data_IF_855715150128
#
_entry.id   IF_855715150128
#
_cell.length_a   1.000
_cell.length_b   1.000
_cell.length_c   1.000
_cell.angle_alpha   90.00
_cell.angle_beta   90.00
_cell.angle_gamma   90.00
#
_symmetry.space_group_name_H-M   'P 1'
#
loop_
_entity.id
_entity.type
_entity.pdbx_description
1 polymer ?
#
# COMPACT_ATOMS: atom_id res chain seq x y z
N UNK A 1 2.39 8.27 -13.90
CA UNK A 1 0.95 8.40 -13.78
C UNK A 1 1.12 9.95 -13.80
N UNK A 2 1.65 10.21 -12.18
CA UNK A 2 1.75 12.01 -11.60
C UNK A 2 1.71 12.92 -12.59
N UNK A 3 2.97 12.82 -13.96
CA UNK A 3 3.05 13.68 -14.95
C UNK A 3 1.81 13.55 -15.84
N UNK A 4 1.38 13.01 -16.13
CA UNK A 4 0.33 12.61 -17.08
C UNK A 4 -0.86 13.42 -16.37
N UNK A 5 -1.11 13.42 -14.99
CA UNK A 5 -2.31 13.89 -14.50
C UNK A 5 -2.05 15.31 -14.26
N UNK A 6 -1.26 15.75 -13.95
CA UNK A 6 -0.61 17.06 -13.74
C UNK A 6 -0.93 18.28 -15.47
N UNK A 7 -0.68 16.83 -16.62
CA UNK A 7 -0.81 17.86 -17.66
C UNK A 7 -2.09 18.15 -18.16
N UNK A 8 -3.12 17.14 -17.15
CA UNK A 8 -5.18 17.20 -17.73
C UNK A 8 -5.31 18.63 -17.02
N UNK A 9 -4.64 19.09 -15.81
CA UNK A 9 -5.00 20.16 -14.96
C UNK A 9 -6.74 20.03 -14.53
N UNK A 10 -7.13 19.03 -14.57
CA UNK A 10 -8.36 18.20 -14.21
C UNK A 10 -8.72 17.77 -12.96
N UNK A 11 -7.29 17.60 -12.79
CA UNK A 11 -7.30 16.72 -11.32
C UNK A 11 -6.56 17.37 -10.41
N UNK A 12 -6.44 17.14 -8.82
CA UNK A 12 -6.10 17.82 -8.06
C UNK A 12 -5.10 16.63 -7.35
N UNK A 13 -3.51 17.24 -6.89
CA UNK A 13 -2.87 15.83 -6.58
C UNK A 13 -2.55 16.37 -5.18
N UNK A 14 -2.49 15.29 -4.28
CA UNK A 14 -2.09 16.09 -2.98
C UNK A 14 -0.14 16.26 -2.97
N UNK A 15 -0.05 16.95 -1.42
CA UNK A 15 1.55 17.07 -1.45
C UNK A 15 2.05 15.84 -0.91
N UNK A 16 3.62 15.76 -1.39
CA UNK A 16 3.67 14.46 -1.31
C UNK A 16 4.28 14.36 0.17
N UNK A 17 4.14 15.14 1.27
CA UNK A 17 4.06 14.72 2.86
C UNK A 17 2.98 15.31 3.28
N UNK A 18 1.97 14.87 3.90
CA UNK A 18 0.80 15.50 4.77
C UNK A 18 0.87 14.68 6.62
N UNK A 19 0.31 15.47 6.80
CA UNK A 19 -0.33 15.14 8.08
C UNK A 19 -2.02 14.91 7.79
N UNK A 20 -2.14 14.16 9.19
CA UNK A 20 -3.82 13.43 8.76
C UNK A 20 -4.92 14.35 8.41
N UNK A 21 -4.85 16.16 9.18
CA UNK A 21 -5.19 17.24 9.10
C UNK A 21 -4.52 18.00 7.69
N UNK A 22 -3.47 18.43 7.59
CA UNK A 22 -3.50 18.69 6.18
C UNK A 22 -3.65 17.95 4.94
N UNK A 23 -4.15 16.65 5.10
CA UNK A 23 -4.84 15.93 4.45
C UNK A 23 -6.23 16.36 4.31
N UNK A 24 -7.31 16.09 5.02
CA UNK A 24 -8.38 16.53 4.86
C UNK A 24 -8.31 17.72 4.64
N UNK A 25 -7.42 19.05 4.72
CA UNK A 25 -7.82 20.08 4.34
C UNK A 25 -7.30 20.16 3.06
N UNK A 26 -6.36 19.41 2.39
CA UNK A 26 -6.59 18.93 1.02
C UNK A 26 -7.60 18.79 0.35
N UNK A 27 -7.88 17.47 0.77
CA UNK A 27 -8.92 17.13 0.20
C UNK A 27 -9.89 17.80 0.16
N UNK A 28 -10.83 18.58 1.37
CA UNK A 28 -11.46 20.03 1.07
C UNK A 28 -11.27 21.05 0.20
N UNK A 29 -10.06 21.35 -0.30
CA UNK A 29 -9.63 21.55 -1.55
C UNK A 29 -9.38 21.43 -2.85
N UNK A 30 -10.42 19.92 -2.88
CA UNK A 30 -10.17 19.43 -4.29
C UNK A 30 -11.64 19.44 -4.69
N UNK A 31 -12.34 20.40 -4.28
CA UNK A 31 -13.59 20.64 -4.42
C UNK A 31 -13.93 20.34 -5.97
N UNK A 32 -14.38 20.05 -6.79
CA UNK A 32 -15.24 20.06 -8.35
C UNK A 32 -16.82 19.56 -8.90
N UNK A 33 -17.28 20.11 -9.66
CA UNK A 33 -18.73 19.77 -9.59
C UNK A 33 -19.07 19.29 -10.98
N UNK A 34 -19.60 18.76 -11.74
CA UNK A 34 -20.38 18.18 -12.71
C UNK A 34 -21.65 18.42 -13.12
N UNK A 35 -21.74 18.92 -14.19
CA UNK A 35 -23.43 18.45 -14.63
C UNK A 35 -24.11 17.22 -14.78
N UNK A 36 -25.21 17.42 -13.97
CA UNK A 36 -26.03 16.06 -14.16
C UNK A 36 -26.25 15.77 -15.55
N UNK A 37 -26.50 14.51 -16.45
CA UNK A 37 -27.36 14.48 -17.92
C UNK A 37 -29.01 14.99 -17.44
N UNK A 38 -29.50 15.79 -18.59
CA UNK A 38 -30.71 16.54 -18.20
C UNK A 38 -30.87 17.43 -17.69
N UNK A 39 -29.81 18.32 -17.50
CA UNK A 39 -29.52 19.48 -16.83
C UNK A 39 -30.74 19.37 -15.67
N UNK A 40 -30.69 17.82 -14.72
CA UNK A 40 -30.64 17.56 -13.40
C UNK A 40 -30.45 18.09 -12.34
N UNK A 41 -29.66 18.91 -12.67
CA UNK A 41 -28.50 19.82 -11.29
C UNK A 41 -27.07 19.68 -11.53
N UNK A 42 -26.70 19.92 -10.55
CA UNK A 42 -25.02 19.71 -10.27
C UNK A 42 -24.45 18.38 -9.15
N UNK A 43 -23.73 18.09 -9.43
CA UNK A 43 -23.08 16.70 -8.33
C UNK A 43 -21.43 17.54 -8.07
N UNK A 44 -21.61 17.87 -6.66
CA UNK A 44 -20.49 18.00 -6.07
C UNK A 44 -20.05 16.94 -5.20
N UNK A 45 -18.51 17.29 -5.58
CA UNK A 45 -17.37 16.02 -5.10
C UNK A 45 -16.08 16.52 -4.95
N UNK A 46 -15.78 16.02 -3.81
CA UNK A 46 -13.84 15.99 -3.80
C UNK A 46 -13.05 14.89 -4.14
N UNK A 47 -12.33 15.38 -5.34
CA UNK A 47 -11.33 13.87 -5.43
C UNK A 47 -9.71 14.85 -5.47
N UNK A 48 -8.75 13.71 -4.50
CA UNK A 48 -7.53 14.05 -4.04
C UNK A 48 -6.95 12.72 -4.52
N UNK A 49 -5.77 12.99 -5.55
CA UNK A 49 -4.82 11.99 -6.01
C UNK A 49 -3.65 11.46 -5.05
N UNK A 50 -3.38 11.01 -4.69
CA UNK A 50 -1.73 10.49 -3.92
C UNK A 50 -1.22 10.01 -4.96
N UNK A 51 0.19 10.43 -4.87
CA UNK A 51 1.26 9.37 -5.22
C UNK A 51 2.31 9.66 -4.67
N UNK A 52 2.87 8.85 -4.32
CA UNK A 52 4.35 8.54 -3.34
C UNK A 52 5.30 7.48 -3.50
N UNK A 53 6.30 7.91 -4.18
CA UNK A 53 7.64 7.08 -4.18
C UNK A 53 7.60 6.24 -3.03
N UNK A 54 7.57 6.56 -1.84
CA UNK A 54 7.67 5.56 -0.50
C UNK A 54 6.55 6.37 0.30
N UNK A 55 5.82 5.38 0.91
CA UNK A 55 4.72 5.26 1.82
C UNK A 55 5.08 5.80 2.99
N UNK A 56 6.12 5.71 3.47
CA UNK A 56 6.60 6.17 4.45
C UNK A 56 6.66 7.83 4.77
N UNK A 57 6.96 8.09 3.54
CA UNK A 57 6.72 9.80 3.58
C UNK A 57 5.54 10.31 3.11
N UNK A 58 4.42 9.41 2.88
CA UNK A 58 3.01 9.95 3.37
C UNK A 58 2.76 10.10 4.23
N UNK A 59 2.80 8.33 4.84
CA UNK A 59 2.53 7.66 5.98
C UNK A 59 3.18 7.77 7.29
N UNK A 60 3.41 8.71 8.43
CA UNK A 60 4.35 8.20 9.64
C UNK A 60 4.23 7.09 10.27
N UNK A 61 5.27 6.35 10.61
CA UNK A 61 5.16 4.87 11.26
C UNK A 61 4.30 5.26 12.35
N UNK A 62 3.78 3.80 12.25
CA UNK A 62 2.58 3.75 13.46
C UNK A 62 1.40 4.54 13.43
N UNK A 63 0.97 5.49 12.63
CA UNK A 63 0.01 6.51 12.38
C UNK A 63 -1.41 5.60 12.57
N UNK A 64 -1.86 5.27 13.02
CA UNK A 64 -3.21 4.24 13.06
C UNK A 64 -4.31 5.43 12.77
N UNK A 65 -4.25 6.62 13.30
CA UNK A 65 -5.29 7.65 13.20
C UNK A 65 -5.41 7.68 11.86
N UNK A 66 -4.71 8.47 11.22
CA UNK A 66 -4.26 8.29 9.84
C UNK A 66 -4.63 7.76 8.69
N UNK A 67 -4.35 6.23 8.90
CA UNK A 67 -4.76 5.03 8.14
C UNK A 67 -6.38 4.75 8.40
N UNK A 68 -6.96 4.93 9.40
CA UNK A 68 -8.32 5.27 10.00
C UNK A 68 -9.02 5.74 9.34
N UNK A 69 -8.64 7.17 9.07
CA UNK A 69 -9.10 8.10 7.79
C UNK A 69 -8.74 7.90 6.48
N UNK A 70 -8.04 7.26 5.92
CA UNK A 70 -7.96 6.40 4.95
C UNK A 70 -8.67 5.30 4.39
N UNK A 71 -8.51 4.69 5.16
CA UNK A 71 -9.93 3.37 5.47
C UNK A 71 -11.45 3.92 5.46
N UNK A 72 -11.58 5.05 6.27
CA UNK A 72 -13.12 5.67 6.13
C UNK A 72 -13.46 6.40 4.88
N UNK A 73 -12.86 6.94 4.12
CA UNK A 73 -12.49 7.56 2.72
C UNK A 73 -12.28 6.63 1.54
N UNK A 74 -12.34 5.23 2.36
CA UNK A 74 -12.51 5.05 1.03
C UNK A 74 -13.59 3.99 0.38
N UNK A 75 -14.93 4.15 1.24
CA UNK A 75 -16.29 3.59 0.96
C UNK A 75 -16.81 4.51 0.86
N UNK A 76 -17.85 4.91 -0.07
CA UNK A 76 -18.81 6.00 -0.32
C UNK A 76 -19.16 6.62 0.57
N UNK A 77 -19.06 7.93 0.70
CA UNK A 77 -19.71 8.84 2.05
C UNK A 77 -20.31 9.68 1.03
N UNK A 78 -21.42 10.12 1.16
CA UNK A 78 -22.02 11.64 0.86
C UNK A 78 -21.45 12.82 1.57
N UNK A 79 -20.86 12.52 2.53
CA UNK A 79 -20.49 13.82 3.45
C UNK A 79 -19.70 13.29 4.28
N UNK A 80 -18.50 13.93 4.44
CA UNK A 80 -17.27 13.78 5.34
C UNK A 80 -17.44 15.24 6.41
N UNK A 81 -17.08 15.25 7.70
CA UNK A 81 -16.83 16.17 8.71
C UNK A 81 -15.93 15.73 9.52
N UNK A 82 -15.15 16.70 10.15
CA UNK A 82 -14.20 17.28 10.82
C UNK A 82 -14.71 18.21 11.45
N UNK A 83 -14.56 17.94 13.08
CA UNK A 83 -14.33 19.54 13.86
C UNK A 83 -13.18 19.60 14.74
N UNK A 84 -12.37 20.57 14.44
CA UNK A 84 -11.22 20.82 15.23
C UNK A 84 -11.14 21.64 16.50
N UNK A 85 -10.65 21.70 17.66
CA UNK A 85 -10.49 22.22 18.80
C UNK A 85 -10.39 23.63 18.52
N UNK A 86 -9.13 24.05 17.53
CA UNK A 86 -8.89 25.38 17.59
C UNK A 86 -9.30 26.48 16.32
N UNK A 87 -10.33 25.96 15.76
CA UNK A 87 -10.99 26.13 14.47
C UNK A 87 -12.39 27.06 15.35
N UNK A 88 -11.65 28.47 14.69
CA UNK A 88 -13.22 29.23 15.28
C UNK A 88 -14.04 29.21 14.14
N UNK A 89 -13.94 28.64 13.15
CA UNK A 89 -14.52 28.93 11.68
C UNK A 89 -15.38 27.17 12.04
N UNK A 90 -16.44 27.04 10.93
CA UNK A 90 -16.92 25.79 10.99
C UNK A 90 -16.76 24.74 10.41
N UNK A 91 -17.25 23.83 11.56
CA UNK A 91 -16.66 22.00 10.85
C UNK A 91 -16.47 22.21 9.63
N UNK A 92 -15.07 21.61 9.07
CA UNK A 92 -14.57 20.91 7.52
C UNK A 92 -16.13 20.01 7.35
N UNK A 93 -16.56 20.34 6.12
CA UNK A 93 -17.72 19.54 5.45
C UNK A 93 -17.33 19.02 4.14
N UNK A 94 -16.62 18.37 3.72
CA UNK A 94 -16.53 17.27 2.27
C UNK A 94 -17.69 16.82 1.60
N UNK A 95 -18.00 17.08 0.43
CA UNK A 95 -19.02 16.06 -0.27
C UNK A 95 -18.42 15.54 -1.08
N UNK A 96 -19.14 14.23 -1.23
CA UNK A 96 -18.52 13.00 -1.83
C UNK A 96 -17.39 12.96 -2.22
N UNK A 97 -16.16 12.43 -0.35
CA UNK A 97 -15.37 12.38 -1.10
C UNK A 97 -14.75 11.38 -1.60
N UNK A 98 -13.88 11.45 -2.30
CA UNK A 98 -13.22 10.63 -3.28
C UNK A 98 -11.45 10.77 -3.22
N UNK A 99 -10.73 9.57 -2.83
CA UNK A 99 -9.09 9.68 -2.91
C UNK A 99 -8.93 8.09 -3.90
N UNK A 100 -7.81 8.60 -3.96
CA UNK A 100 -6.88 7.37 -5.30
C UNK A 100 -5.53 7.77 -4.97
N UNK A 101 -5.09 6.38 -4.25
CA UNK A 101 -3.89 6.25 -4.08
C UNK A 101 -2.91 5.08 -4.73
N UNK A 102 -1.53 6.04 -4.96
CA UNK A 102 -0.92 5.25 -5.84
C UNK A 102 0.72 5.28 -4.74
N UNK A 103 1.21 4.58 -4.11
CA UNK A 103 2.51 4.69 -3.55
C UNK A 103 2.73 3.10 -3.65
N UNK A 104 4.66 3.44 -3.69
CA UNK A 104 5.42 2.71 -3.09
C UNK A 104 5.70 2.43 -2.20
N UNK A 105 6.27 0.80 -1.78
CA UNK A 105 7.09 0.84 -0.70
C UNK A 105 7.81 -0.23 -0.78
N UNK A 106 8.67 -0.64 0.15
CA UNK A 106 9.55 -2.01 -0.35
C UNK A 106 9.06 -3.06 1.40
N UNK A 107 8.91 -4.06 0.77
CA UNK A 107 8.52 -5.25 2.14
C UNK A 107 8.79 -5.11 3.29
N UNK A 108 10.06 -5.21 3.66
CA UNK A 108 10.88 -4.79 4.74
C UNK A 108 10.18 -3.37 5.85
N UNK A 109 9.90 -2.37 4.76
CA UNK A 109 9.66 -1.32 5.49
C UNK A 109 8.34 -1.01 6.15
N UNK A 110 7.28 -2.16 5.02
CA UNK A 110 5.97 -1.84 5.55
C UNK A 110 6.15 -2.90 6.95
N UNK A 111 6.72 -3.69 7.19
CA UNK A 111 6.72 -4.31 8.40
C UNK A 111 7.22 -3.31 9.77
N UNK A 112 7.83 -2.41 9.34
CA UNK A 112 8.20 -1.18 10.28
C UNK A 112 7.34 -0.14 10.36
N UNK A 113 6.72 0.21 9.36
CA UNK A 113 5.95 1.50 8.62
C UNK A 113 4.45 1.40 9.64
N UNK A 114 4.03 -0.01 9.45
CA UNK A 114 2.67 -0.72 9.34
C UNK A 114 2.44 -1.71 11.07
N UNK A 115 1.90 -1.28 12.15
CA UNK A 115 1.84 -1.82 12.65
C UNK A 115 0.72 -2.73 12.78
N UNK A 116 1.14 -4.33 13.72
CA UNK A 116 -0.02 -5.85 13.62
C UNK A 116 -1.39 -5.40 13.31
N UNK A 117 -2.21 -4.02 14.37
CA UNK A 117 -2.96 -3.51 14.39
C UNK A 117 -3.71 -3.11 12.97
N UNK A 118 -2.93 -2.64 12.34
CA UNK A 118 -3.27 -2.16 10.85
C UNK A 118 -3.73 -3.15 9.75
N UNK A 119 -2.84 -4.31 9.87
CA UNK A 119 -3.74 -5.71 8.94
C UNK A 119 -4.99 -5.92 9.13
N UNK A 120 -5.17 -5.91 10.60
CA UNK A 120 -6.55 -6.59 11.39
C UNK A 120 -7.53 -5.30 11.21
N UNK A 121 -6.83 -4.09 10.87
CA UNK A 121 -8.21 -3.03 11.15
C UNK A 121 -8.79 -2.66 9.22
N UNK A 122 -8.60 -4.27 8.65
CA UNK A 122 -9.07 -3.85 7.13
C UNK A 122 -8.24 -3.02 6.58
N UNK A 123 -6.67 -2.61 6.76
CA UNK A 123 -6.27 -2.21 5.42
C UNK A 123 -5.91 -2.92 4.27
N UNK A 124 -5.43 -3.82 4.50
CA UNK A 124 -5.36 -5.48 3.48
C UNK A 124 -6.58 -5.20 2.62
N UNK A 125 -8.00 -5.33 2.98
CA UNK A 125 -8.97 -5.41 2.39
C UNK A 125 -9.69 -4.06 1.31
N UNK A 126 -8.38 -3.00 1.85
CA UNK A 126 -8.66 -1.46 0.80
C UNK A 126 -7.60 -1.64 0.34
N UNK A 127 -6.61 -1.72 -0.11
CA UNK A 127 -5.41 -1.92 -1.20
C UNK A 127 -5.04 -3.29 -2.18
N UNK A 128 -5.20 -2.94 -3.37
CA UNK A 128 -4.27 -3.58 -4.26
C UNK A 128 -2.65 -3.51 -3.98
N UNK A 129 -2.52 -4.81 -3.70
CA UNK A 129 -0.66 -4.62 -3.43
C UNK A 129 -0.22 -5.77 -4.68
N UNK A 130 0.48 -4.89 -5.27
CA UNK A 130 1.30 -5.43 -6.46
C UNK A 130 2.91 -5.29 -6.58
N UNK A 131 3.56 -6.57 -6.22
CA UNK A 131 4.54 -6.77 -6.18
C UNK A 131 5.28 -8.07 -7.28
N UNK A 132 6.45 -7.35 -7.75
CA UNK A 132 7.43 -7.93 -8.31
C UNK A 132 8.61 -8.19 -7.79
N UNK A 133 9.53 -9.45 -7.96
CA UNK A 133 11.12 -9.78 -7.65
C UNK A 133 11.95 -9.16 -8.55
N UNK A 134 11.18 -9.48 -9.83
CA UNK A 134 11.96 -8.25 -10.75
C UNK A 134 12.48 -7.05 -11.39
N UNK A 135 13.46 -7.02 -11.39
CA UNK A 135 13.73 -5.59 -11.87
C UNK A 135 14.26 -5.75 -13.71
N UNK A 136 13.28 -5.05 -14.08
CA UNK A 136 13.44 -5.37 -15.71
C UNK A 136 15.29 -4.83 -15.54
N UNK A 137 15.91 -5.29 -17.33
CA UNK A 137 17.40 -4.94 -17.26
C UNK A 137 16.90 -3.43 -18.19
N UNK A 138 17.31 -2.97 -17.63
CA UNK A 138 17.38 -1.27 -18.49
C UNK A 138 19.25 -0.74 -18.60
N UNK A 139 19.30 -0.28 -19.99
CA UNK A 139 20.31 0.04 -20.28
C UNK A 139 21.21 1.29 -19.43
N UNK A 140 21.89 1.45 -19.18
CA UNK A 140 22.38 2.54 -18.09
C UNK A 140 22.74 3.51 -19.00
N UNK A 141 23.39 3.04 -20.21
CA UNK A 141 23.26 4.61 -21.44
C UNK A 141 22.41 4.06 -22.66
N UNK A 142 21.33 4.52 -23.08
CA UNK A 142 20.45 4.49 -24.60
C UNK A 142 19.62 5.07 -24.71
N UNK A 143 19.23 5.23 -26.31
CA UNK A 143 18.49 6.11 -26.96
C UNK A 143 17.12 5.63 -26.26
N UNK A 144 16.63 6.52 -24.78
CA UNK A 144 15.17 6.75 -25.06
C UNK A 144 14.31 6.87 -25.84
N UNK A 145 13.29 5.76 -25.72
CA UNK A 145 12.34 6.08 -27.31
C UNK A 145 11.39 7.80 -26.68
N UNK A 146 11.56 8.59 -28.14
CA UNK A 146 10.70 9.77 -27.60
C UNK A 146 8.74 9.13 -27.63
N UNK A 147 8.19 9.22 -26.38
CA UNK A 147 6.70 9.01 -25.77
C UNK A 147 6.03 10.13 -25.84
N UNK A 148 6.58 10.97 -26.56
CA UNK A 148 5.39 12.80 -26.37
C UNK A 148 4.30 12.56 -27.10
N UNK A 149 4.04 11.43 -28.20
CA UNK A 149 2.92 11.42 -28.89
C UNK A 149 1.75 10.22 -28.21
N UNK A 150 2.44 9.37 -27.68
CA UNK A 150 1.77 8.42 -27.15
C UNK A 150 1.60 9.34 -25.86
N UNK A 151 2.04 9.86 -25.23
CA UNK A 151 2.10 10.18 -23.81
C UNK A 151 0.72 11.68 -23.70
N UNK A 152 1.11 12.49 -25.03
CA UNK A 152 -0.28 12.92 -25.38
C UNK A 152 -1.72 12.52 -26.01
N UNK A 153 -1.76 11.21 -26.62
CA UNK A 153 -2.77 10.23 -26.66
C UNK A 153 -3.23 10.14 -25.17
N UNK A 154 -2.42 9.84 -24.43
CA UNK A 154 -2.85 9.14 -22.83
C UNK A 154 -3.66 10.47 -22.28
N UNK A 155 -2.61 11.88 -22.37
CA UNK A 155 -3.66 13.01 -21.38
C UNK A 155 -5.06 13.23 -22.37
N UNK A 156 -5.15 13.54 -23.59
CA UNK A 156 -6.07 13.45 -24.11
C UNK A 156 -7.28 12.26 -23.66
N UNK A 157 -7.29 11.38 -23.52
CA UNK A 157 -7.99 10.10 -23.04
C UNK A 157 -8.39 10.61 -21.39
N UNK A 158 -7.59 10.82 -20.87
CA UNK A 158 -7.95 11.25 -19.16
C UNK A 158 -9.10 12.44 -19.02
N UNK A 159 -8.15 13.56 -20.11
CA UNK A 159 -9.24 14.55 -20.30
C UNK A 159 -10.68 14.03 -20.44
N UNK A 160 -10.62 13.25 -21.39
CA UNK A 160 -12.40 12.73 -21.77
C UNK A 160 -13.04 11.94 -20.56
N UNK A 161 -11.97 11.32 -20.23
CA UNK A 161 -12.62 10.40 -18.83
C UNK A 161 -13.35 11.10 -17.56
N UNK A 162 -11.76 12.48 -17.48
CA UNK A 162 -12.50 13.23 -16.38
C UNK A 162 -13.77 13.81 -16.77
N UNK A 163 -14.58 14.11 -17.98
CA UNK A 163 -16.15 14.63 -17.73
C UNK A 163 -16.73 13.66 -18.20
N UNK A 164 -16.74 12.30 -17.62
CA UNK A 164 -17.53 11.30 -17.70
C UNK A 164 -18.33 11.16 -16.23
N UNK A 165 -19.69 11.30 -16.57
CA UNK A 165 -20.60 11.34 -15.39
C UNK A 165 -21.81 10.22 -15.36
N UNK A 166 -22.20 9.40 -14.66
CA UNK A 166 -23.31 8.53 -14.45
C UNK A 166 -22.98 7.47 -14.21
N UNK A 167 -24.12 6.20 -14.39
CA UNK A 167 -24.52 5.01 -13.63
C UNK A 167 -23.59 4.30 -14.54
N UNK A 168 -22.24 3.56 -14.46
CA UNK A 168 -22.24 2.38 -15.47
C UNK A 168 -23.17 1.59 -15.81
N UNK A 169 -23.48 0.81 -16.83
CA UNK A 169 -24.74 -0.01 -16.44
C UNK A 169 -23.71 -1.18 -17.24
N UNK A 170 -24.29 -2.77 -16.31
CA UNK A 170 -23.77 -3.84 -16.79
C UNK A 170 -24.64 -4.56 -18.01
N UNK A 171 -23.87 -4.84 -18.95
CA UNK A 171 -23.92 -6.04 -19.91
C UNK A 171 -24.83 -7.91 -19.07
N UNK A 172 -25.72 -8.49 -19.58
CA UNK A 172 -25.75 -9.38 -18.84
C UNK A 172 -25.33 -10.87 -19.10
N UNK A 173 -24.54 -10.79 -20.33
CA UNK A 173 -22.85 -11.59 -19.90
C UNK A 173 -22.18 -11.16 -18.83
N UNK A 174 -22.26 -9.98 -18.65
CA UNK A 174 -20.96 -9.71 -17.76
C UNK A 174 -21.09 -9.74 -16.05
N UNK A 175 -23.20 -9.31 -16.25
CA UNK A 175 -23.62 -9.95 -14.89
C UNK A 175 -23.83 -11.56 -14.45
N UNK A 176 -23.80 -12.02 -15.59
CA UNK A 176 -24.06 -13.44 -15.51
C UNK A 176 -22.63 -14.43 -15.36
N UNK A 177 -21.82 -14.19 -15.66
CA UNK A 177 -19.83 -14.38 -15.47
C UNK A 177 -19.25 -13.89 -14.16
N UNK A 178 -20.36 -12.76 -13.78
CA UNK A 178 -19.76 -12.12 -11.98
C UNK A 178 -20.67 -13.57 -11.31
N UNK A 179 -21.57 -13.31 -11.37
CA UNK A 179 -22.55 -14.30 -10.43
C UNK A 179 -22.22 -15.82 -10.28
N UNK A 180 -21.52 -16.16 -11.51
CA UNK A 180 -21.11 -17.45 -11.43
C UNK A 180 -20.01 -17.83 -10.79
N UNK A 181 -19.03 -16.77 -10.77
CA UNK A 181 -17.80 -16.69 -10.22
C UNK A 181 -17.61 -16.46 -8.38
N UNK A 182 -19.34 -15.73 -8.10
CA UNK A 182 -19.57 -15.52 -7.17
C UNK A 182 -19.66 -16.95 -6.22
N UNK A 183 -20.72 -17.70 -7.04
CA UNK A 183 -20.91 -19.07 -6.33
C UNK A 183 -19.84 -19.90 -6.72
N UNK A 184 -19.06 -19.45 -7.22
CA UNK A 184 -17.39 -20.38 -6.69
C UNK A 184 -16.59 -20.25 -5.98
N UNK A 185 -17.13 -18.97 -5.09
CA UNK A 185 -16.79 -18.49 -3.83
C UNK A 185 -15.26 -17.73 -4.06
N UNK A 186 -15.33 -16.87 -5.34
CA UNK A 186 -14.17 -15.91 -6.12
C UNK A 186 -12.74 -16.89 -6.34
N UNK A 187 -13.06 -18.38 -6.77
CA UNK A 187 -11.91 -18.98 -6.48
C UNK A 187 -11.00 -18.74 -7.70
N UNK A 188 -9.66 -19.02 -8.23
CA UNK A 188 -8.76 -19.12 -7.13
C UNK A 188 -8.69 -17.96 -6.18
N UNK A 189 -7.95 -18.27 -4.39
CA UNK A 189 -8.09 -17.31 -3.50
C UNK A 189 -6.38 -16.93 -3.47
N UNK A 190 -5.83 -16.23 -2.70
CA UNK A 190 -4.29 -15.89 -2.37
C UNK A 190 -4.63 -16.68 -1.37
N UNK A 191 -3.95 -17.70 -0.89
CA UNK A 191 -3.66 -18.31 0.94
C UNK A 191 -2.53 -17.70 1.80
N UNK A 192 -2.79 -16.46 2.38
CA UNK A 192 -2.15 -16.03 3.64
C UNK A 192 -2.88 -15.81 4.50
N UNK A 193 -2.86 -15.65 6.20
CA UNK A 193 -3.96 -15.10 7.12
C UNK A 193 -4.18 -13.71 7.00
N UNK A 194 -2.79 -12.76 7.11
CA UNK A 194 -3.14 -11.11 6.24
C UNK A 194 -3.85 -11.16 5.42
N UNK A 195 -3.91 -11.92 4.65
CA UNK A 195 -5.23 -11.63 3.27
C UNK A 195 -6.34 -12.23 3.76
N UNK A 196 -6.79 -12.41 4.98
CA UNK A 196 -8.39 -13.18 5.13
C UNK A 196 -9.75 -11.84 5.03
N UNK A 197 -9.16 -10.74 5.70
CA UNK A 197 -9.84 -9.65 5.05
C UNK A 197 -9.88 -9.02 3.75
N UNK A 198 -9.28 -9.17 3.07
CA UNK A 198 -9.22 -8.92 1.42
C UNK A 198 -9.80 -10.02 1.24
N UNK A 199 -9.90 -11.38 0.88
CA UNK A 199 -10.75 -12.06 0.55
C UNK A 199 -12.10 -11.82 -0.08
N UNK A 200 -13.35 -11.38 0.98
CA UNK A 200 -14.44 -11.09 0.81
C UNK A 200 -14.56 -9.88 -0.26
N UNK A 201 -14.04 -8.97 -0.02
CA UNK A 201 -13.91 -7.91 -0.77
C UNK A 201 -13.17 -8.11 -2.67
N UNK A 202 -12.68 -9.01 -2.70
CA UNK A 202 -11.60 -8.65 -4.08
C UNK A 202 -12.96 -9.02 -4.99
N UNK A 203 -13.67 -9.73 -5.34
CA UNK A 203 -14.94 -9.89 -6.11
C UNK A 203 -16.01 -8.66 -6.37
N UNK A 204 -16.22 -8.45 -4.95
CA UNK A 204 -17.35 -7.33 -4.79
C UNK A 204 -16.51 -6.05 -5.12
N UNK A 205 -15.70 -5.84 -5.13
CA UNK A 205 -15.04 -4.53 -4.85
C UNK A 205 -13.96 -4.05 -5.68
N UNK A 206 -12.58 -4.98 -5.82
CA UNK A 206 -11.70 -5.00 -6.96
C UNK A 206 -11.66 -4.72 -8.07
N UNK A 207 -12.81 -6.16 -8.45
CA UNK A 207 -12.51 -6.71 -9.69
C UNK A 207 -13.86 -5.64 -10.21
N UNK A 208 -14.92 -4.77 -9.74
CA UNK A 208 -15.97 -4.15 -10.25
C UNK A 208 -14.95 -3.05 -10.54
N UNK A 209 -14.34 -2.50 -9.40
CA UNK A 209 -13.05 -0.76 -9.59
C UNK A 209 -12.60 -1.30 -10.68
N UNK A 210 -11.73 -2.53 -10.79
CA UNK A 210 -11.21 -2.98 -12.26
C UNK A 210 -11.97 -3.05 -13.27
N UNK A 211 -12.89 -3.56 -13.77
CA UNK A 211 -13.70 -3.64 -14.72
C UNK A 211 -14.52 -2.41 -15.26
N UNK A 212 -15.09 -1.67 -14.44
CA UNK A 212 -15.16 0.05 -14.45
C UNK A 212 -13.84 0.57 -15.03
N UNK A 213 -12.85 0.34 -14.76
CA UNK A 213 -11.22 0.80 -15.17
C UNK A 213 -11.45 0.29 -16.51
N UNK A 214 -10.93 -0.67 -16.73
CA UNK A 214 -11.33 -1.46 -17.92
C UNK A 214 -12.03 -0.56 -19.05
N UNK A 215 -13.59 -0.73 -18.47
CA UNK A 215 -14.72 0.05 -19.55
C UNK A 215 -14.19 1.68 -19.86
N UNK A 216 -13.93 2.07 -19.03
CA UNK A 216 -13.04 3.40 -19.05
C UNK A 216 -12.05 4.31 -20.01
N UNK A 217 -10.57 2.80 -19.95
CA UNK A 217 -9.97 2.91 -21.04
C UNK A 217 -10.43 2.52 -21.91
N UNK A 218 -11.41 2.03 -23.04
CA UNK A 218 -12.04 1.16 -23.78
C UNK A 218 -12.63 2.82 -24.47
N UNK A 219 -13.22 3.37 -23.39
CA UNK A 219 -13.72 5.12 -23.81
C UNK A 219 -14.72 5.11 -24.93
N UNK A 220 -15.66 4.25 -24.80
CA UNK A 220 -16.82 4.49 -25.45
C UNK A 220 -18.27 4.50 -25.56
N UNK A 221 -18.23 4.01 -23.80
CA UNK A 221 -19.62 4.42 -23.33
C UNK A 221 -19.53 3.90 -22.08
N UNK A 222 -20.58 4.47 -20.98
CA UNK A 222 -20.49 3.92 -18.98
C UNK A 222 -21.21 2.89 -19.18
N UNK A 223 -20.62 1.86 -20.19
CA UNK A 223 -21.28 0.49 -19.73
C UNK A 223 -19.89 -0.69 -19.55
N UNK A 224 -19.85 -1.81 -18.72
CA UNK A 224 -19.52 -2.91 -18.73
C UNK A 224 -19.80 -3.98 -18.91
N UNK A 225 -18.82 -4.57 -20.01
CA UNK A 225 -18.81 -5.84 -21.58
C UNK A 225 -17.94 -6.76 -20.27
N UNK A 226 -18.48 -7.63 -20.88
CA UNK A 226 -17.62 -9.21 -20.27
C UNK A 226 -16.26 -9.17 -20.55
N UNK A 227 -15.75 -8.39 -21.70
CA UNK A 227 -14.40 -8.38 -22.16
C UNK A 227 -13.72 -7.29 -20.82
N UNK A 228 -14.65 -6.85 -20.15
CA UNK A 228 -13.61 -5.59 -18.75
C UNK A 228 -13.73 -6.46 -17.68
N UNK A 229 -14.77 -7.40 -17.88
CA UNK A 229 -14.79 -8.65 -16.43
C UNK A 229 -13.53 -9.46 -16.74
N UNK A 230 -13.26 -9.79 -18.09
CA UNK A 230 -12.30 -10.54 -17.95
C UNK A 230 -11.05 -10.15 -17.64
N UNK A 231 -10.57 -9.36 -18.46
CA UNK A 231 -9.70 -8.50 -18.42
C UNK A 231 -9.44 -8.21 -16.72
N UNK A 232 -10.21 -7.65 -16.25
CA UNK A 232 -10.47 -7.11 -14.79
C UNK A 232 -9.99 -8.30 -13.37
N UNK A 233 -10.67 -9.89 -14.03
CA UNK A 233 -10.11 -10.84 -13.24
C UNK A 233 -8.97 -11.46 -13.83
N UNK A 234 -8.44 -11.18 -15.05
CA UNK A 234 -6.77 -11.72 -15.47
C UNK A 234 -6.16 -11.00 -14.57
N UNK A 235 -5.99 -9.75 -14.57
CA UNK A 235 -5.16 -8.75 -13.54
C UNK A 235 -5.32 -9.12 -12.17
N UNK A 236 -6.39 -8.88 -11.84
CA UNK A 236 -6.76 -9.39 -10.15
C UNK A 236 -5.80 -10.64 -9.88
N UNK A 237 -5.83 -11.63 -10.75
CA UNK A 237 -5.77 -13.16 -10.60
C UNK A 237 -4.00 -12.98 -10.56
N UNK A 238 -3.56 -12.03 -11.84
CA UNK A 238 -2.09 -12.51 -11.62
C UNK A 238 -1.47 -11.49 -10.40
N UNK A 239 -1.59 -10.19 -9.89
CA UNK A 239 -1.46 -9.61 -8.67
C UNK A 239 -1.17 -10.43 -7.61
N UNK A 240 -2.91 -11.43 -7.52
CA UNK A 240 -3.07 -12.08 -6.27
C UNK A 240 -2.14 -13.36 -6.03
N UNK A 241 -1.07 -13.64 -7.52
CA UNK A 241 -0.55 -14.85 -7.02
C UNK A 241 1.08 -14.58 -6.59
N UNK A 242 1.28 -13.37 -6.92
CA UNK A 242 2.50 -12.54 -5.70
C UNK A 242 2.24 -11.89 -4.50
N UNK A 243 1.31 -11.40 -4.10
CA UNK A 243 0.73 -11.19 -2.91
C UNK A 243 1.15 -11.71 -1.56
N UNK A 244 0.89 -13.29 -1.24
CA UNK A 244 1.72 -13.93 -0.28
C UNK A 244 2.89 -13.76 -0.18
N UNK A 245 3.85 -13.56 -1.14
CA UNK A 245 5.45 -13.23 -0.59
C UNK A 245 5.92 -11.87 -0.36
N UNK A 246 4.78 -10.78 -0.86
CA UNK A 246 5.05 -9.68 0.50
C UNK A 246 5.15 -9.61 1.88
N UNK A 247 4.35 -10.81 2.50
CA UNK A 247 4.45 -10.92 3.56
C UNK A 247 5.42 -12.15 4.11
N UNK A 248 6.04 -13.28 3.08
CA UNK A 248 7.28 -13.65 3.44
C UNK A 248 8.79 -12.84 3.21
N UNK A 249 8.83 -11.83 2.80
CA UNK A 249 9.42 -10.75 2.49
C UNK A 249 10.05 -10.03 3.72
N UNK A 250 8.43 -9.34 3.85
CA UNK A 250 8.28 -8.52 5.07
C UNK A 250 9.08 -9.09 6.33
N UNK A 251 8.71 -10.73 6.68
CA UNK A 251 9.06 -11.22 7.87
C UNK A 251 10.47 -11.36 7.72
N UNK A 252 11.37 -12.05 6.63
CA UNK A 252 12.39 -12.17 6.92
C UNK A 252 13.48 -10.97 6.45
N UNK A 253 12.79 -9.88 5.97
CA UNK A 253 13.74 -8.59 6.24
C UNK A 253 13.64 -8.05 7.43
N UNK A 254 12.56 -8.10 8.14
CA UNK A 254 12.69 -7.45 9.32
C UNK A 254 13.01 -8.57 10.64
N UNK A 255 13.59 -9.29 10.41
CA UNK A 255 14.45 -10.65 11.35
C UNK A 255 15.51 -10.34 11.15
N UNK A 256 16.02 -10.20 9.97
CA UNK A 256 17.50 -10.24 8.95
C UNK A 256 17.98 -8.57 10.28
N UNK A 257 16.92 -7.64 9.71
CA UNK A 257 17.72 -6.14 10.40
C UNK A 257 17.50 -6.02 11.71
N UNK A 258 16.67 -7.03 12.49
CA UNK A 258 16.97 -7.04 13.88
C UNK A 258 17.59 -7.60 14.38
N UNK A 259 18.34 -8.33 14.02
CA UNK A 259 19.39 -9.25 13.78
C UNK A 259 20.74 -8.83 13.36
N UNK A 260 21.21 -7.90 12.52
CA UNK A 260 21.83 -6.97 12.36
C UNK A 260 22.15 -5.81 13.09
N UNK A 261 20.97 -5.16 13.41
CA UNK A 261 21.24 -3.98 14.80
C UNK A 261 21.55 -4.69 16.03
N UNK A 262 21.10 -5.77 16.28
CA UNK A 262 21.21 -6.76 17.42
C UNK A 262 22.84 -6.78 17.48
N UNK A 263 23.43 -7.20 16.52
CA UNK A 263 24.81 -7.70 15.99
C UNK A 263 25.60 -6.51 16.75
N UNK A 264 25.26 -5.44 15.68
CA UNK A 264 26.16 -4.13 15.92
C UNK A 264 26.09 -3.84 17.42
N UNK A 265 24.73 -3.41 18.17
CA UNK A 265 24.54 -3.39 19.44
C UNK A 265 25.52 -4.42 20.40
N UNK A 266 25.84 -5.46 20.47
CA UNK A 266 26.40 -6.56 21.32
C UNK A 266 27.70 -6.45 20.39
N UNK A 267 28.31 -5.73 19.43
CA UNK A 267 29.68 -5.87 18.97
C UNK A 267 30.28 -4.54 19.32
N UNK A 268 29.60 -3.14 19.80
CA UNK A 268 29.94 -2.15 20.38
C UNK A 268 29.76 -2.25 21.57
N UNK A 269 29.12 -3.01 22.48
CA UNK A 269 29.35 -3.74 23.98
C UNK A 269 30.71 -4.49 24.47
N UNK A 270 30.79 -5.33 23.60
CA UNK A 270 32.13 -6.25 23.48
C UNK A 270 33.12 -5.61 23.13
N UNK A 271 33.30 -4.45 22.36
CA UNK A 271 34.62 -3.83 22.01
C UNK A 271 34.77 -3.21 22.90
N UNK A 272 33.94 -2.14 23.99
CA UNK A 272 34.16 -1.30 24.37
C UNK A 272 34.51 -2.01 26.30
N UNK A 273 34.24 -3.20 26.62
CA UNK A 273 34.33 -3.36 27.72
C UNK A 273 35.27 -5.05 28.04
N UNK A 274 35.21 -5.47 26.54
CA UNK A 274 36.00 -6.60 26.37
C UNK A 274 35.39 -7.63 27.24
N UNK A 275 34.33 -7.62 27.66
CA UNK A 275 33.71 -9.02 28.38
C UNK A 275 32.43 -9.63 27.83
N UNK A 276 32.20 -10.89 28.13
CA UNK A 276 30.87 -11.58 27.66
C UNK A 276 29.65 -10.92 27.72
N UNK A 277 28.66 -11.04 27.15
CA UNK A 277 27.48 -10.01 27.63
C UNK A 277 26.16 -11.16 27.39
N UNK A 278 25.72 -10.76 29.43
CA UNK A 278 24.65 -11.66 29.45
C UNK A 278 23.23 -11.41 28.69
N UNK A 279 23.39 -13.12 28.42
CA UNK A 279 21.14 -13.27 27.67
C UNK A 279 20.73 -12.18 28.19
N UNK A 280 20.41 -11.53 29.62
CA UNK A 280 19.63 -10.77 29.74
C UNK A 280 19.45 -9.30 29.14
N UNK A 281 20.64 -8.94 28.67
CA UNK A 281 20.99 -7.98 27.93
C UNK A 281 20.27 -7.96 26.49
N UNK A 282 20.93 -9.03 26.11
CA UNK A 282 20.22 -9.22 24.72
C UNK A 282 19.15 -9.26 24.37
N UNK A 283 17.97 -10.24 25.35
CA UNK A 283 16.96 -10.06 24.86
C UNK A 283 16.70 -8.86 25.65
N UNK A 284 16.80 -8.22 26.30
CA UNK A 284 16.09 -6.75 26.83
C UNK A 284 16.34 -5.81 25.76
N UNK A 285 17.33 -6.26 24.31
CA UNK A 285 17.14 -5.08 23.24
C UNK A 285 16.51 -5.61 22.80
N UNK A 286 16.93 -7.29 22.30
CA UNK A 286 15.51 -7.47 21.65
C UNK A 286 13.86 -7.19 21.62
N UNK A 287 13.81 -7.20 23.09
CA UNK A 287 12.02 -7.04 23.29
C UNK A 287 11.82 -5.35 23.43
N UNK A 288 12.90 -4.72 22.75
CA UNK A 288 12.39 -3.53 22.71
C UNK A 288 12.27 -3.28 20.88
N UNK A 289 12.55 -3.95 20.16
CA UNK A 289 12.08 -3.85 18.65
C UNK A 289 11.28 -5.26 17.70
N UNK A 290 10.91 -6.32 18.71
CA UNK A 290 10.51 -7.76 18.58
C UNK A 290 9.65 -8.25 19.52
N UNK A 291 8.51 -8.69 19.18
CA UNK A 291 6.92 -9.02 20.36
C UNK A 291 8.25 -9.88 21.25
N UNK A 292 8.27 -10.18 22.60
CA UNK A 292 9.09 -11.12 23.25
C UNK A 292 9.11 -12.53 23.09
N UNK A 293 7.92 -12.99 22.15
CA UNK A 293 7.42 -14.41 21.99
C UNK A 293 8.96 -14.47 20.35
N UNK A 294 9.22 -13.13 20.16
CA UNK A 294 10.37 -13.96 18.71
C UNK A 294 11.45 -13.55 19.10
N UNK A 295 11.49 -12.77 20.66
CA UNK A 295 12.78 -12.53 20.82
C UNK A 295 14.04 -13.02 21.28
N UNK A 296 13.61 -14.30 21.78
CA UNK A 296 14.22 -15.59 22.31
C UNK A 296 14.15 -16.37 20.98
N UNK A 297 13.50 -16.61 20.23
CA UNK A 297 13.76 -17.04 18.61
C UNK A 297 15.09 -16.33 17.82
N UNK A 298 14.98 -15.04 17.78
CA UNK A 298 16.32 -14.46 17.29
C UNK A 298 16.95 -14.72 17.83
N UNK A 299 17.06 -14.80 18.98
CA UNK A 299 18.83 -15.03 19.96
C UNK A 299 19.12 -16.39 19.66
N UNK A 300 18.32 -17.20 19.49
CA UNK A 300 18.64 -18.82 19.13
C UNK A 300 19.23 -19.09 17.97
N UNK A 301 18.52 -18.10 16.78
CA UNK A 301 19.23 -18.33 15.16
C UNK A 301 20.04 -17.40 15.07
N UNK A 302 20.53 -16.72 16.10
CA UNK A 302 21.91 -15.67 15.99
C UNK A 302 23.00 -16.93 16.77
N UNK A 303 22.82 -17.27 17.37
CA UNK A 303 23.71 -18.20 17.83
C UNK A 303 23.60 -19.89 17.24
N UNK A 304 22.71 -20.40 16.66
CA UNK A 304 22.72 -21.30 15.63
C UNK A 304 23.63 -21.03 14.10
N UNK A 305 23.26 -19.37 14.02
CA UNK A 305 24.17 -18.84 12.96
C UNK A 305 25.21 -18.71 12.50
N UNK A 306 26.20 -18.53 14.35
CA UNK A 306 27.63 -18.40 14.66
C UNK A 306 27.70 -16.90 14.48
N UNK A 307 26.40 -16.07 14.50
CA UNK A 307 26.73 -14.52 14.99
C UNK A 307 27.25 -14.48 16.14
N UNK A 308 26.23 -15.28 17.45
CA UNK A 308 26.55 -15.03 18.55
C UNK A 308 27.44 -16.56 19.23
N UNK A 309 27.95 -16.12 19.85
CA UNK A 309 28.81 -17.77 20.82
C UNK A 309 28.33 -17.63 22.30
N UNK A 310 27.58 -18.49 22.77
CA UNK A 310 27.78 -18.51 24.10
C UNK A 310 29.12 -19.57 24.77
N UNK A 311 29.29 -18.87 25.97
CA UNK A 311 30.29 -19.60 26.20
C UNK A 311 29.95 -20.70 27.41
N UNK A 312 30.80 -21.89 27.79
CA UNK A 312 30.37 -22.99 28.21
C UNK A 312 30.77 -22.91 29.77
N UNK A 313 28.87 -23.17 30.34
CA UNK A 313 28.56 -23.24 32.17
C UNK A 313 28.14 -22.10 31.74
N UNK A 314 27.81 -20.72 30.99
CA UNK A 314 27.56 -19.58 31.54
C UNK A 314 26.09 -19.04 30.69
N UNK A 315 25.70 -18.26 30.94
CA UNK A 315 24.14 -17.55 30.29
C UNK A 315 24.97 -16.15 29.42
N UNK A 316 25.76 -16.31 29.01
CA UNK A 316 26.71 -15.64 28.86
C UNK A 316 27.58 -15.24 27.38
N UNK A 317 27.06 -14.35 26.54
CA UNK A 317 27.71 -14.67 24.79
C UNK A 317 28.37 -13.84 24.31
N UNK A 318 29.00 -13.75 23.13
CA UNK A 318 30.53 -12.89 22.59
C UNK A 318 29.87 -13.05 21.35
N UNK A 319 29.98 -11.51 20.60
CA UNK A 319 29.76 -11.48 19.15
C UNK A 319 31.09 -12.32 18.43
N UNK A 320 30.64 -13.24 17.38
CA UNK A 320 32.16 -13.82 16.26
C UNK A 320 32.03 -12.36 15.61
N UNK A 321 33.08 -12.24 15.13
CA UNK A 321 33.66 -11.04 13.72
C UNK A 321 33.08 -11.83 12.79
N UNK A 322 32.19 -11.31 11.61
CA UNK A 322 31.54 -11.32 10.55
C UNK A 322 33.10 -10.97 9.63
N UNK A 323 33.69 -12.22 8.93
CA UNK A 323 33.73 -11.85 7.75
C UNK A 323 33.29 -11.34 6.89
N UNK A 324 33.65 -9.85 6.37
CA UNK A 324 32.79 -9.17 5.50
C UNK A 324 33.64 -10.13 4.39
N UNK A 325 32.70 -10.76 3.81
CA UNK A 325 32.81 -10.88 2.26
C UNK A 325 33.02 -9.54 1.99
N UNK A 326 33.91 -9.17 1.45
CA UNK A 326 33.65 -7.85 0.42
C UNK A 326 33.02 -8.28 -1.04
N UNK A 327 31.99 -7.00 -1.17
CA UNK A 327 31.62 -6.77 -2.58
C UNK A 327 32.48 -6.71 -3.73
N UNK A 328 32.76 -7.92 -4.15
CA UNK A 328 32.99 -8.08 -5.53
C UNK A 328 32.33 -7.58 -6.90
#
# INVERSE_FOLDING_TARGET
AEALLKATKKFHIAPNSVTAASYIDALGRSARSVLKPNNSGVLDYNHLFVFAAELGVFINAHDLNFLSIINELFDHKATYREERRHSLKDPIEIHNPMTTLLVGSQPGFLATLLPEAAWTMGWTSRLLMVYSSSMPDVPLFGEYKNMDAEQKKLVQKLDACADYYGEMKWDAKAIADMERWRKDKWGPVPDHPKLANYIPRRGTIFAVKLAMTSAMARGEELAIRMQDVERARGWLLEIEELMPQIFRDMIMRSDDQVIEETFQYLFSIYVKHRAPIAAATILRFLSQRTPAEKAERIMNLMEKAGIIQRQAGTETYVPLAREMHGAG
#
